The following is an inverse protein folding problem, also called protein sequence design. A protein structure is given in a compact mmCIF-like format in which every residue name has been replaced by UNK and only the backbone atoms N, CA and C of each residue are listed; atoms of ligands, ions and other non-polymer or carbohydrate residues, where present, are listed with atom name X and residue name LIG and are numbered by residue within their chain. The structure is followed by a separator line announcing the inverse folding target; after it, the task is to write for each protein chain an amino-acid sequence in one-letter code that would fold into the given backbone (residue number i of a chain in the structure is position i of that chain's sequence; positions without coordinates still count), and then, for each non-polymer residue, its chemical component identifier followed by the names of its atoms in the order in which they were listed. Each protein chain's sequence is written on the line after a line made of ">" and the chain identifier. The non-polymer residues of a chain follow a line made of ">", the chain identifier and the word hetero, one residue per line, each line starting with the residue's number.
data_IF_018209999115
#
_entry.id   IF_018209999115
#
_cell.length_a   1.000
_cell.length_b   1.000
_cell.length_c   1.000
_cell.angle_alpha   90.00
_cell.angle_beta   90.00
_cell.angle_gamma   90.00
#
_symmetry.space_group_name_H-M   'P 1'
#
loop_
_entity.id
_entity.type
_entity.pdbx_description
1 polymer ?
#
# COMPACT_ATOMS: atom_id res chain seq x y z
N UNK A 1 -15.49 20.54 -27.41
CA UNK A 1 -14.93 21.12 -25.90
C UNK A 1 -14.45 22.04 -25.79
N UNK A 2 -14.66 22.89 -25.10
CA UNK A 2 -14.08 24.33 -24.48
C UNK A 2 -12.65 23.54 -24.11
N UNK A 3 -11.39 24.40 -24.33
CA UNK A 3 -10.14 24.16 -23.81
C UNK A 3 -9.84 24.05 -22.07
N UNK A 4 -11.09 24.78 -22.28
CA UNK A 4 -11.25 25.21 -20.04
C UNK A 4 -12.32 23.96 -19.48
N UNK A 5 -13.02 23.68 -20.39
CA UNK A 5 -13.27 22.06 -20.06
C UNK A 5 -12.67 20.72 -20.06
N UNK A 6 -12.17 20.49 -20.84
CA UNK A 6 -10.91 20.28 -21.19
C UNK A 6 -9.92 19.77 -19.83
N UNK A 7 -9.50 21.04 -19.65
CA UNK A 7 -8.44 21.36 -18.62
C UNK A 7 -8.85 21.10 -17.22
N UNK A 8 -10.13 21.34 -16.70
CA UNK A 8 -11.16 20.65 -16.04
C UNK A 8 -11.53 19.19 -15.54
N UNK A 9 -11.85 18.41 -16.76
CA UNK A 9 -11.93 16.80 -17.05
C UNK A 9 -11.03 16.41 -16.64
N UNK A 10 -9.43 16.99 -17.36
CA UNK A 10 -7.92 16.23 -16.86
C UNK A 10 -7.72 16.12 -15.44
N UNK A 11 -8.17 17.30 -14.89
CA UNK A 11 -7.74 17.66 -13.48
C UNK A 11 -8.75 16.91 -12.56
N UNK A 12 -10.04 16.39 -13.22
CA UNK A 12 -10.32 15.71 -11.93
C UNK A 12 -10.29 14.46 -12.22
N UNK A 13 -9.92 13.74 -13.55
CA UNK A 13 -9.30 12.35 -13.96
C UNK A 13 -7.98 12.38 -12.94
N UNK A 14 -6.98 13.52 -12.66
CA UNK A 14 -5.90 13.43 -11.90
C UNK A 14 -6.15 13.26 -10.18
N UNK A 15 -7.17 14.39 -9.96
CA UNK A 15 -7.52 14.24 -8.62
C UNK A 15 -8.06 13.26 -8.23
N UNK A 16 -8.72 12.40 -8.92
CA UNK A 16 -9.77 11.55 -8.47
C UNK A 16 -9.07 10.00 -7.48
N UNK A 17 -7.93 10.14 -8.68
CA UNK A 17 -6.81 8.70 -7.57
C UNK A 17 -6.28 9.55 -6.31
N UNK A 18 -6.73 10.69 -6.01
CA UNK A 18 -6.37 11.21 -4.20
C UNK A 18 -6.97 10.65 -3.65
N UNK A 19 -8.52 10.71 -4.01
CA UNK A 19 -9.93 10.27 -3.33
C UNK A 19 -10.08 8.91 -2.95
N UNK A 20 -9.33 8.19 -4.18
CA UNK A 20 -9.21 6.67 -4.07
C UNK A 20 -8.42 6.46 -2.80
N UNK A 21 -6.92 7.16 -3.04
CA UNK A 21 -6.26 7.18 -1.73
C UNK A 21 -6.58 7.09 -0.33
N UNK A 22 -7.21 8.31 -0.49
CA UNK A 22 -7.83 8.23 1.26
C UNK A 22 -9.03 7.35 1.15
N UNK A 23 -9.56 6.64 0.50
CA UNK A 23 -10.95 5.64 0.83
C UNK A 23 -9.73 4.39 1.20
N UNK A 24 -8.34 3.91 0.12
CA UNK A 24 -7.76 3.13 0.86
C UNK A 24 -7.25 2.97 1.86
N UNK A 25 -6.74 4.09 1.99
CA UNK A 25 -6.20 4.15 3.52
C UNK A 25 -7.07 4.00 4.41
N UNK A 26 -8.69 5.17 4.44
CA UNK A 26 -9.13 4.87 5.77
C UNK A 26 -9.84 3.75 6.29
N UNK A 27 -9.75 2.28 5.06
CA UNK A 27 -10.45 1.37 5.04
C UNK A 27 -8.70 0.45 5.42
N UNK A 28 -7.53 0.61 5.42
CA UNK A 28 -6.55 -0.04 5.77
C UNK A 28 -6.17 -0.64 7.08
N UNK A 29 -6.56 0.43 8.02
CA UNK A 29 -6.29 -0.05 9.40
C UNK A 29 -7.17 -0.68 9.66
N UNK A 30 -8.86 -0.45 9.07
CA UNK A 30 -9.49 -1.90 9.58
C UNK A 30 -9.73 -3.66 8.87
N UNK A 31 -9.10 -3.51 7.80
CA UNK A 31 -8.77 -4.57 7.00
C UNK A 31 -7.21 -4.92 7.28
N UNK A 32 -6.30 -4.51 7.66
CA UNK A 32 -5.22 -5.28 8.59
C UNK A 32 -5.31 -5.74 9.78
N UNK A 33 -6.38 -5.48 10.92
CA UNK A 33 -6.47 -5.89 11.82
C UNK A 33 -7.46 -6.74 11.79
N UNK A 34 -8.63 -7.03 10.93
CA UNK A 34 -9.74 -7.76 10.57
C UNK A 34 -8.78 -9.07 9.46
N UNK A 35 -8.70 -8.82 8.74
CA UNK A 35 -8.18 -10.22 7.58
C UNK A 35 -6.50 -10.40 8.03
N UNK A 36 -5.41 -9.80 8.50
CA UNK A 36 -4.05 -9.92 8.96
C UNK A 36 -3.46 -9.16 7.42
N UNK A 37 -2.19 -9.04 7.58
CA UNK A 37 -1.63 -8.29 6.36
C UNK A 37 -1.68 -8.83 4.87
N UNK A 38 -1.16 -10.01 4.72
CA UNK A 38 -1.31 -10.73 3.81
C UNK A 38 -2.65 -11.12 3.09
N UNK A 39 -3.55 -11.23 3.63
CA UNK A 39 -4.64 -11.09 2.97
C UNK A 39 -4.94 -9.84 2.84
N UNK A 40 -4.89 -8.83 3.91
CA UNK A 40 -5.28 -7.22 3.02
C UNK A 40 -4.63 -7.36 2.00
N UNK A 41 -3.21 -7.14 1.69
CA UNK A 41 -2.58 -6.70 0.65
C UNK A 41 -3.45 -7.59 -1.11
N UNK A 42 -3.24 -9.15 -0.83
CA UNK A 42 -4.13 -9.78 -1.88
C UNK A 42 -5.51 -9.29 -2.01
N UNK A 43 -6.32 -8.60 -0.95
CA UNK A 43 -7.38 -7.80 -1.17
C UNK A 43 -7.56 -6.60 -1.87
N UNK A 44 -6.22 -6.06 -2.09
CA UNK A 44 -5.33 -5.02 -2.63
C UNK A 44 -5.31 -5.17 -4.12
N UNK A 45 -5.13 -6.08 -4.35
CA UNK A 45 -4.61 -6.22 -5.91
C UNK A 45 -6.05 -6.41 -6.38
N UNK A 46 -7.05 -6.52 -6.15
CA UNK A 46 -8.51 -6.83 -6.69
C UNK A 46 -8.96 -5.29 -7.53
N UNK A 47 -9.16 -4.41 -6.36
CA UNK A 47 -9.21 -2.92 -7.45
C UNK A 47 -7.44 -2.60 -7.87
N UNK A 48 -6.42 -3.31 -8.26
CA UNK A 48 -5.50 -2.71 -8.83
C UNK A 48 -5.47 -3.38 -9.82
N UNK A 49 -5.85 -4.67 -10.37
CA UNK A 49 -6.56 -5.71 -11.40
C UNK A 49 -7.83 -4.48 -12.40
N UNK A 50 -8.63 -4.46 -11.39
CA UNK A 50 -10.27 -3.92 -11.78
C UNK A 50 -9.53 -2.39 -12.49
N UNK A 51 -8.96 -1.88 -11.81
CA UNK A 51 -8.59 -0.72 -12.27
C UNK A 51 -7.48 -0.27 -13.22
N UNK A 52 -6.46 -1.77 -13.90
CA UNK A 52 -5.79 -1.65 -15.02
C UNK A 52 -6.39 -2.11 -15.87
N UNK A 53 -7.44 -3.05 -15.74
CA UNK A 53 -9.27 -3.29 -16.94
C UNK A 53 -9.51 -2.09 -17.41
N UNK A 54 -10.41 -1.78 -16.47
CA UNK A 54 -11.06 -0.63 -16.44
C UNK A 54 -9.94 0.65 -17.56
N UNK A 55 -9.16 0.98 -17.58
CA UNK A 55 -8.09 1.87 -18.36
C UNK A 55 -7.42 1.42 -19.59
N UNK A 56 -7.38 0.21 -19.50
CA UNK A 56 -6.80 -0.70 -20.57
C UNK A 56 -7.80 -0.85 -22.04
N UNK A 57 -8.82 -1.31 -21.02
CA UNK A 57 -10.24 -1.45 -22.13
C UNK A 57 -11.25 0.23 -22.27
N UNK A 58 -10.67 1.05 -21.83
CA UNK A 58 -11.25 2.33 -21.91
C UNK A 58 -11.10 3.27 -23.43
N UNK A 59 -9.96 2.34 -24.25
CA UNK A 59 -10.25 3.01 -25.73
C UNK A 59 -11.06 2.24 -26.26
N UNK A 60 -10.79 0.43 -25.90
CA UNK A 60 -12.07 -0.03 -27.23
C UNK A 60 -13.48 0.15 -26.91
N UNK A 61 -13.64 0.87 -25.94
CA UNK A 61 -15.00 1.03 -24.96
C UNK A 61 -15.57 2.90 -25.44
N UNK A 62 -14.75 3.26 -25.87
CA UNK A 62 -14.94 4.90 -26.04
C UNK A 62 -15.45 5.34 -25.53
N UNK A 63 -15.18 5.05 -24.05
CA UNK A 63 -15.67 5.33 -22.85
C UNK A 63 -14.30 6.15 -21.41
N UNK A 64 -14.57 7.96 -21.88
CA UNK A 64 -14.04 8.15 -20.45
C UNK A 64 -14.38 8.50 -18.82
N UNK A 65 -15.65 7.86 -18.89
CA UNK A 65 -15.95 7.54 -17.27
C UNK A 65 -15.43 5.95 -16.77
N UNK A 66 -14.96 4.98 -17.52
CA UNK A 66 -14.07 3.94 -17.40
C UNK A 66 -13.19 4.41 -17.22
N UNK A 67 -12.25 5.57 -17.25
CA UNK A 67 -10.75 6.00 -16.78
C UNK A 67 -11.03 6.41 -15.48
N UNK A 68 -12.13 7.35 -15.12
CA UNK A 68 -12.31 8.12 -14.21
C UNK A 68 -12.32 6.80 -12.99
N UNK A 69 -13.39 5.85 -13.59
CA UNK A 69 -13.15 4.24 -12.32
C UNK A 69 -12.23 3.54 -11.97
N UNK A 70 -11.70 3.63 -13.58
CA UNK A 70 -10.16 3.14 -13.44
C UNK A 70 -9.07 3.83 -12.10
N UNK A 71 -8.94 4.66 -12.65
CA UNK A 71 -8.32 6.13 -11.40
C UNK A 71 -8.67 5.95 -10.31
N UNK A 72 -10.32 5.99 -9.61
CA UNK A 72 -10.29 5.29 -9.08
C UNK A 72 -10.08 4.39 -7.43
N UNK A 73 -10.03 3.27 -8.24
CA UNK A 73 -9.41 1.76 -7.88
C UNK A 73 -8.27 1.77 -7.91
N UNK A 74 -7.71 2.66 -8.57
CA UNK A 74 -6.39 2.21 -8.75
C UNK A 74 -5.41 3.22 -7.41
N UNK A 75 -6.53 4.55 -7.19
CA UNK A 75 -6.23 5.23 -6.01
C UNK A 75 -6.53 4.25 -4.74
N UNK A 76 -7.48 3.62 -4.45
CA UNK A 76 -7.61 2.57 -3.92
C UNK A 76 -6.70 1.55 -3.32
N UNK A 77 -6.10 0.83 -4.38
CA UNK A 77 -5.03 0.23 -4.03
C UNK A 77 -3.57 0.91 -3.87
N UNK A 78 -3.23 2.47 -4.44
CA UNK A 78 -2.56 3.17 -3.78
C UNK A 78 -2.49 3.58 -2.07
N UNK A 79 -3.43 3.66 -1.95
CA UNK A 79 -3.72 4.01 -0.82
C UNK A 79 -3.62 3.11 0.84
N UNK A 80 -3.91 1.42 -0.15
CA UNK A 80 -3.49 0.59 0.77
C UNK A 80 -2.09 0.00 0.85
N UNK A 81 -1.47 0.13 0.05
CA UNK A 81 0.24 -0.11 -0.52
C UNK A 81 1.38 -0.08 0.91
N UNK A 82 0.62 1.05 2.00
CA UNK A 82 1.02 1.42 3.00
C UNK A 82 1.56 0.01 3.72
N UNK A 83 0.88 -1.00 3.32
CA UNK A 83 0.86 -1.89 4.11
C UNK A 83 2.50 -3.09 4.01
N UNK A 84 3.27 -2.99 2.44
CA UNK A 84 3.78 -3.28 1.93
C UNK A 84 5.19 -3.51 3.14
N UNK A 85 5.73 -2.44 3.53
CA UNK A 85 6.54 -1.42 4.30
C UNK A 85 6.43 -1.95 5.63
N UNK A 86 5.33 -1.88 6.04
CA UNK A 86 4.72 -2.50 7.50
C UNK A 86 4.91 -4.19 7.58
N UNK A 87 4.33 -4.78 6.64
CA UNK A 87 4.36 -6.25 6.83
C UNK A 87 6.25 -6.45 6.50
N UNK A 88 6.57 -6.34 5.27
CA UNK A 88 7.97 -6.05 5.04
C UNK A 88 8.83 -6.19 6.51
N UNK A 89 8.61 -4.84 7.22
CA UNK A 89 8.97 -4.84 8.63
C UNK A 89 8.85 -5.84 10.14
N UNK A 90 7.33 -6.30 9.88
CA UNK A 90 7.47 -6.89 10.47
C UNK A 90 7.84 -8.73 10.33
N UNK A 91 8.10 -8.83 8.92
CA UNK A 91 8.99 -10.27 9.19
C UNK A 91 10.20 -10.05 9.26
N UNK A 92 10.94 -8.73 9.12
CA UNK A 92 12.14 -8.75 9.16
C UNK A 92 12.99 -8.88 10.81
N UNK A 93 14.01 -9.73 10.90
CA UNK A 93 14.90 -9.65 12.12
C UNK A 93 14.86 -7.94 12.41
N UNK A 94 15.02 -7.73 13.85
CA UNK A 94 15.39 -6.15 14.48
C UNK A 94 16.46 -5.64 13.86
N UNK A 95 17.30 -6.32 13.74
CA UNK A 95 18.46 -5.37 12.87
C UNK A 95 18.58 -4.95 11.64
N UNK A 96 17.49 -5.97 10.68
CA UNK A 96 17.43 -5.40 9.14
C UNK A 96 15.88 -4.84 8.92
N UNK A 97 15.22 -4.34 9.66
CA UNK A 97 14.20 -3.34 9.92
C UNK A 97 14.31 -2.41 9.32
N UNK A 98 14.96 -1.48 9.51
CA UNK A 98 15.88 -0.02 9.16
C UNK A 98 16.22 0.07 7.46
N UNK A 99 17.26 -1.53 6.86
CA UNK A 99 17.11 -1.32 5.45
C UNK A 99 16.13 -1.68 5.06
N UNK A 100 15.09 -2.73 5.38
CA UNK A 100 13.55 -3.21 4.59
C UNK A 100 12.84 -2.09 4.53
N UNK A 101 12.96 -1.03 5.17
CA UNK A 101 12.38 0.00 5.13
C UNK A 101 12.91 0.87 3.59
N UNK A 102 14.16 1.46 3.98
CA UNK A 102 14.27 2.06 2.81
C UNK A 102 14.50 1.33 1.52
N UNK A 103 14.78 0.31 1.85
CA UNK A 103 14.74 -0.51 0.27
C UNK A 103 12.97 -0.33 -0.64
N UNK A 104 12.16 -0.51 0.28
CA UNK A 104 11.02 -0.55 -0.07
C UNK A 104 10.47 0.90 -0.61
N UNK A 105 11.09 1.86 0.29
CA UNK A 105 10.89 3.44 -0.72
C UNK A 105 11.96 3.97 -1.87
N UNK A 106 13.18 2.49 -1.98
CA UNK A 106 13.68 2.87 -3.12
C UNK A 106 13.07 2.00 -4.91
N UNK A 107 11.94 0.89 -4.18
CA UNK A 107 11.52 0.41 -5.14
C UNK A 107 10.49 1.22 -5.26
N UNK A 108 9.87 1.52 -4.39
CA UNK A 108 8.54 2.62 -4.67
C UNK A 108 8.86 3.84 -5.91
N UNK A 109 10.43 4.48 -5.49
CA UNK A 109 11.09 5.44 -6.52
C UNK A 109 11.32 4.99 -7.58
N UNK A 110 11.91 4.06 -7.78
CA UNK A 110 12.25 3.00 -9.08
C UNK A 110 10.75 2.76 -10.07
N UNK A 111 10.14 2.54 -9.20
CA UNK A 111 8.56 2.23 -9.64
C UNK A 111 7.83 3.26 -10.81
N UNK A 112 8.07 4.83 -9.96
CA UNK A 112 8.18 5.55 -10.54
C UNK A 112 8.78 5.92 -11.72
N UNK A 113 10.13 5.96 -11.39
CA UNK A 113 11.38 6.34 -12.73
C UNK A 113 10.58 5.21 -13.55
N UNK A 114 10.20 4.07 -13.69
CA UNK A 114 10.28 3.20 -14.97
C UNK A 114 8.88 3.61 -15.64
N UNK A 115 7.83 4.03 -15.06
CA UNK A 115 6.46 4.43 -15.10
C UNK A 115 6.50 5.66 -15.92
N UNK A 116 7.67 7.14 -15.41
CA UNK A 116 8.03 7.97 -16.35
C UNK A 116 8.71 7.19 -18.30
N UNK A 117 10.04 6.80 -17.37
CA UNK A 117 10.55 6.26 -18.94
C UNK A 117 9.19 5.20 -20.23
N UNK A 118 8.30 4.34 -19.07
CA UNK A 118 7.41 3.91 -20.07
C UNK A 118 6.55 4.96 -20.46
N UNK A 119 5.82 6.00 -20.17
CA UNK A 119 5.51 7.08 -20.75
C UNK A 119 5.76 7.99 -21.74
N UNK A 120 7.51 7.63 -22.27
CA UNK A 120 7.97 8.21 -23.38
C UNK A 120 6.98 8.39 -24.19
N UNK A 121 6.69 9.30 -25.29
CA UNK A 121 6.47 9.00 -26.59
C UNK A 121 6.25 8.04 -27.37
N UNK A 122 7.90 7.86 -27.43
CA UNK A 122 8.87 6.97 -28.29
C UNK A 122 8.32 5.29 -27.84
N UNK A 123 7.91 4.69 -26.51
CA UNK A 123 7.77 4.21 -25.53
C UNK A 123 6.11 3.59 -25.82
N UNK A 124 5.25 3.73 -25.18
CA UNK A 124 4.09 3.45 -24.72
C UNK A 124 3.14 4.64 -24.77
N UNK A 125 3.59 5.97 -24.61
CA UNK A 125 3.19 7.33 -24.50
C UNK A 125 2.68 7.96 -25.94
N UNK A 126 2.70 7.02 -27.13
CA UNK A 126 2.18 7.09 -28.23
C UNK A 126 0.86 7.16 -28.03
N UNK A 127 -0.22 7.88 -29.04
CA UNK A 127 -1.74 7.98 -28.74
C UNK A 127 -2.04 6.73 -29.14
N UNK A 128 -1.74 5.36 -29.88
CA UNK A 128 -2.62 4.64 -30.07
C UNK A 128 -1.93 3.32 -28.65
N UNK A 129 -1.03 3.16 -27.75
CA UNK A 129 -0.34 2.71 -26.53
C UNK A 129 -0.77 3.05 -25.24
N UNK A 130 -1.53 4.30 -25.42
CA UNK A 130 -1.68 4.89 -23.67
C UNK A 130 -1.92 3.91 -23.07
N UNK A 131 -3.20 3.27 -23.80
CA UNK A 131 -4.49 2.05 -23.24
C UNK A 131 -3.20 1.11 -22.29
N UNK A 132 -2.60 0.53 -23.03
CA UNK A 132 -1.38 -0.38 -22.43
C UNK A 132 -0.34 -0.33 -21.60
N UNK A 133 -0.08 1.43 -21.44
CA UNK A 133 0.57 1.90 -20.49
C UNK A 133 -0.05 2.11 -19.26
N UNK A 134 -1.42 2.28 -19.27
CA UNK A 134 -2.33 2.26 -18.11
C UNK A 134 -2.68 0.50 -17.75
N UNK A 135 -2.89 -0.26 -18.48
CA UNK A 135 -2.90 -1.48 -18.44
C UNK A 135 -1.66 -1.95 -18.05
N UNK A 136 -0.42 -1.85 -17.73
CA UNK A 136 1.34 -2.53 -17.31
C UNK A 136 0.54 -2.22 -16.11
N UNK A 137 0.55 -1.32 -14.98
CA UNK A 137 0.36 -0.93 -13.34
C UNK A 137 -0.67 -2.15 -13.59
N UNK A 138 -1.20 -3.08 -13.78
CA UNK A 138 -1.75 -4.74 -13.86
C UNK A 138 -0.82 -5.33 -13.44
N UNK A 139 0.51 -5.64 -14.27
CA UNK A 139 1.33 -6.38 -13.93
C UNK A 139 2.32 -6.40 -12.85
N UNK A 140 2.70 -6.01 -12.04
CA UNK A 140 2.75 -5.81 -10.61
C UNK A 140 1.95 -6.20 -9.62
N UNK A 141 0.69 -5.74 -10.04
CA UNK A 141 -0.23 -6.56 -9.03
C UNK A 141 -0.68 -8.15 -9.08
N UNK A 142 -0.51 -8.56 -10.94
CA UNK A 142 -0.51 -10.26 -11.05
C UNK A 142 0.92 -10.80 -10.48
N UNK A 143 1.97 -10.14 -10.25
CA UNK A 143 3.52 -10.57 -9.75
C UNK A 143 3.24 -10.65 -8.25
N UNK A 144 2.88 -9.89 -7.63
CA UNK A 144 2.32 -10.11 -6.21
C UNK A 144 0.77 -11.12 -5.91
N UNK A 145 -0.08 -11.27 -6.49
CA UNK A 145 -0.79 -12.53 -6.45
C UNK A 145 -0.69 -13.48 -6.23
N UNK A 146 0.39 -13.70 -7.26
CA UNK A 146 0.81 -15.08 -7.92
C UNK A 146 2.07 -15.40 -6.65
N UNK A 147 3.01 -14.28 -6.60
CA UNK A 147 4.25 -14.32 -5.38
C UNK A 147 3.66 -14.33 -3.46
N UNK A 148 3.15 -13.79 -3.28
CA UNK A 148 2.67 -13.32 -2.04
C UNK A 148 1.93 -14.56 -1.30
N UNK A 149 1.01 -15.23 -2.07
CA UNK A 149 0.59 -17.34 -1.15
C UNK A 149 1.77 -17.64 -0.84
N UNK A 150 3.13 -17.58 -1.34
CA UNK A 150 4.06 -18.41 -1.42
C UNK A 150 4.67 -17.80 0.13
N UNK A 151 4.59 -17.13 0.60
CA UNK A 151 5.14 -15.61 1.72
C UNK A 151 4.11 -16.27 3.10
N UNK A 152 5.15 -16.57 4.04
CA UNK A 152 3.63 -16.55 5.65
C UNK A 152 3.38 -15.67 5.78
N UNK A 153 2.02 -15.73 6.79
CA UNK A 153 1.62 -14.70 7.19
C UNK A 153 2.54 -13.61 8.26
N UNK A 154 2.34 -12.17 8.67
CA UNK A 154 2.77 -11.91 9.86
C UNK A 154 3.13 -12.90 10.96
N UNK A 155 4.59 -12.85 11.42
CA UNK A 155 4.58 -13.59 12.83
C UNK A 155 3.96 -12.78 14.16
N UNK A 156 3.78 -11.42 13.96
CA UNK A 156 3.19 -10.71 15.37
C UNK A 156 1.34 -10.81 15.09
N UNK A 157 1.27 -11.25 13.77
CA UNK A 157 -0.46 -10.87 14.01
C UNK A 157 -0.64 -12.23 13.78
N UNK A 158 0.25 -13.58 13.31
CA UNK A 158 -0.01 -14.77 13.83
C UNK A 158 -0.69 -15.03 15.62
N UNK A 159 0.79 -14.53 16.27
CA UNK A 159 0.60 -14.53 17.39
C UNK A 159 -0.14 -13.85 18.79
N UNK A 160 0.03 -12.55 18.02
CA UNK A 160 -1.04 -11.45 18.63
C UNK A 160 -2.33 -11.82 18.13
N UNK A 161 -3.51 -11.63 17.37
CA UNK A 161 -4.29 -12.14 16.59
C UNK A 161 -4.85 -13.28 16.74
N UNK A 162 -4.32 -14.43 16.16
CA UNK A 162 -5.07 -16.04 16.47
C UNK A 162 -4.41 -16.81 17.63
N UNK A 163 -3.24 -16.20 18.31
CA UNK A 163 -2.89 -16.88 19.49
C UNK A 163 -1.99 -18.31 18.79
N UNK A 164 -1.77 -18.59 17.61
CA UNK A 164 -0.81 -19.13 16.82
C UNK A 164 0.69 -19.55 17.30
N UNK A 165 1.15 -20.07 18.41
CA UNK A 165 2.28 -20.08 18.89
C UNK A 165 3.05 -20.91 17.88
N UNK A 166 2.53 -22.26 17.33
CA UNK A 166 3.40 -22.58 16.44
C UNK A 166 3.23 -22.42 14.61
N UNK A 167 2.47 -21.74 14.49
CA UNK A 167 2.14 -21.15 13.00
C UNK A 167 3.30 -19.90 13.21
N UNK A 168 3.36 -19.35 13.98
CA UNK A 168 4.38 -18.16 14.34
C UNK A 168 5.73 -19.04 14.22
N UNK A 169 6.25 -20.01 15.30
CA UNK A 169 7.48 -20.29 15.01
C UNK A 169 7.86 -21.14 13.44
N UNK A 170 6.55 -21.78 12.76
CA UNK A 170 6.81 -22.04 11.41
C UNK A 170 7.08 -20.86 10.64
N UNK A 171 6.70 -19.84 11.00
CA UNK A 171 6.68 -18.57 9.91
C UNK A 171 7.75 -17.78 9.97
N UNK A 172 8.49 -17.54 11.08
CA UNK A 172 9.93 -17.18 11.77
C UNK A 172 11.04 -18.60 10.65
N UNK A 173 10.91 -19.38 11.04
CA UNK A 173 11.49 -20.39 10.88
C UNK A 173 11.67 -20.50 8.99
N UNK A 174 10.45 -20.36 8.36
CA UNK A 174 10.85 -19.99 7.34
C UNK A 174 11.30 -18.84 6.33
N UNK A 175 11.37 -17.92 7.05
CA UNK A 175 11.84 -16.63 6.66
C UNK A 175 13.14 -15.88 7.44
N UNK A 176 13.69 -16.86 8.60
CA UNK A 176 15.28 -17.01 9.07
C UNK A 176 15.66 -18.02 8.93
N UNK A 177 15.37 -18.98 8.63
CA UNK A 177 16.33 -20.27 8.86
C UNK A 177 15.88 -21.24 10.06
N UNK A 178 16.54 -22.28 10.09
CA UNK A 178 16.97 -23.40 11.08
C UNK A 178 17.74 -22.80 12.05
N UNK A 179 17.06 -22.10 13.23
CA UNK A 179 18.10 -21.78 14.25
C UNK A 179 16.85 -21.38 15.34
N UNK A 180 17.86 -21.23 16.81
CA UNK A 180 16.66 -20.84 18.28
C UNK A 180 16.89 -19.58 17.51
N UNK A 181 15.48 -19.14 17.42
CA UNK A 181 14.53 -17.61 17.26
C UNK A 181 14.10 -17.37 18.57
N UNK A 182 14.33 -18.14 19.71
CA UNK A 182 13.50 -18.36 21.08
C UNK A 182 13.25 -16.48 21.50
N UNK A 183 14.46 -16.10 21.62
CA UNK A 183 14.49 -14.91 22.49
C UNK A 183 13.76 -13.54 21.18
N UNK A 184 13.47 -13.84 19.65
CA UNK A 184 12.95 -12.99 19.11
C UNK A 184 11.43 -13.06 19.11
N UNK A 185 10.61 -14.49 19.62
CA UNK A 185 9.43 -15.05 19.92
C UNK A 185 9.37 -14.55 21.08
N UNK A 186 9.99 -14.45 22.33
CA UNK A 186 9.86 -14.20 23.85
C UNK A 186 9.79 -12.69 23.36
N UNK A 187 10.44 -11.94 22.69
CA UNK A 187 10.17 -10.15 22.69
C UNK A 187 8.98 -9.79 21.87
N UNK A 188 8.42 -10.56 20.77
CA UNK A 188 7.32 -10.58 20.01
C UNK A 188 6.36 -10.61 21.85
N UNK A 189 6.08 -11.79 22.39
CA UNK A 189 5.68 -12.06 23.37
C UNK A 189 4.90 -10.98 24.64
N UNK A 190 6.65 -10.33 25.03
CA UNK A 190 6.58 -9.52 25.56
C UNK A 190 5.60 -8.14 24.94
N UNK A 191 5.88 -7.55 23.72
CA UNK A 191 4.88 -6.46 22.87
C UNK A 191 3.13 -7.06 23.19
N UNK A 192 3.26 -8.15 23.18
CA UNK A 192 1.64 -8.61 23.22
C UNK A 192 1.53 -8.68 24.38
N UNK A 193 2.11 -8.90 25.60
CA UNK A 193 1.87 -8.44 26.84
C UNK A 193 1.49 -6.54 27.38
N UNK A 194 2.45 -6.07 26.67
CA UNK A 194 2.27 -4.79 26.94
C UNK A 194 1.09 -4.01 26.23
N UNK A 195 0.53 -4.84 25.06
CA UNK A 195 -0.56 -4.31 23.61
C UNK A 195 -1.34 -4.84 24.67
N UNK A 196 -1.76 -5.60 25.39
CA UNK A 196 -3.37 -6.14 25.92
C UNK A 196 -3.33 -5.02 27.10
N UNK A 197 -2.67 -3.91 28.08
CA UNK A 197 -3.10 -3.36 28.53
C UNK A 197 -3.10 -1.69 27.64
N UNK A 198 -2.49 -1.99 26.42
CA UNK A 198 -3.36 -0.54 25.71
C UNK A 198 -4.69 -1.01 25.20
N UNK A 199 -5.46 -0.10 24.71
CA UNK A 199 -6.49 0.19 24.41
C UNK A 199 -6.14 0.57 23.00
N UNK A 200 -7.22 -0.46 22.16
CA UNK A 200 -6.96 0.04 20.46
C UNK A 200 -7.65 1.68 20.24
N UNK A 201 -7.24 2.89 20.67
CA UNK A 201 -7.49 3.85 20.04
C UNK A 201 -8.40 4.03 18.81
N UNK A 202 -9.47 4.60 19.02
CA UNK A 202 -9.97 4.54 17.76
C UNK A 202 -9.41 6.66 16.66
N UNK A 203 -8.96 6.53 15.77
CA UNK A 203 -8.79 7.72 15.18
C UNK A 203 -9.40 9.01 15.76
N UNK A 204 -10.55 8.81 16.20
CA UNK A 204 -10.68 10.14 17.08
C UNK A 204 -10.57 10.28 18.73
N UNK A 205 -10.37 9.14 18.99
CA UNK A 205 -10.05 8.75 20.61
C UNK A 205 -8.69 9.29 20.22
N UNK A 206 -7.90 8.84 19.44
CA UNK A 206 -6.27 9.16 19.36
C UNK A 206 -6.24 10.91 19.31
N UNK A 207 -6.85 11.40 18.30
CA UNK A 207 -6.56 13.01 18.35
C UNK A 207 -7.21 13.88 19.90
N UNK A 208 -8.50 12.81 20.29
CA UNK A 208 -8.28 13.87 21.48
C UNK A 208 -7.48 13.55 22.69
N UNK A 209 -6.72 12.37 22.76
CA UNK A 209 -5.65 11.85 23.67
C UNK A 209 -4.88 13.08 24.04
N UNK A 210 -4.19 13.57 25.15
CA UNK A 210 -3.80 14.67 25.12
C UNK A 210 -2.25 14.54 25.01
N UNK A 211 -2.06 13.07 25.21
CA UNK A 211 -0.72 12.59 25.35
C UNK A 211 0.11 11.95 23.89
N UNK A 212 -0.79 11.87 22.96
CA UNK A 212 -0.33 11.91 21.45
C UNK A 212 -0.84 12.66 20.89
N UNK A 213 -1.16 14.44 20.99
CA UNK A 213 -1.36 15.17 19.97
C UNK A 213 -0.10 15.86 19.49
N UNK A 214 0.58 15.98 20.16
CA UNK A 214 1.97 16.59 19.53
C UNK A 214 2.72 15.47 18.84
N UNK A 215 2.48 14.50 18.69
CA UNK A 215 2.96 13.22 17.83
C UNK A 215 2.15 13.13 16.67
N UNK A 216 0.89 13.23 16.75
CA UNK A 216 -0.37 13.73 15.50
C UNK A 216 0.22 14.55 14.73
N UNK A 217 0.45 16.07 15.77
CA UNK A 217 0.70 17.22 15.03
C UNK A 217 1.61 17.37 14.26
N UNK A 218 2.96 16.66 14.60
CA UNK A 218 4.64 16.14 13.70
C UNK A 218 4.23 15.66 12.84
N UNK A 219 3.17 14.26 12.41
CA UNK A 219 3.18 13.60 11.68
C UNK A 219 1.73 14.61 10.68
N UNK A 220 1.17 15.21 10.80
CA UNK A 220 0.70 15.91 10.26
C UNK A 220 1.13 17.06 9.51
N UNK A 221 1.88 17.48 9.95
CA UNK A 221 3.39 19.14 9.38
C UNK A 221 4.23 18.22 8.55
N UNK A 222 4.72 17.04 8.66
CA UNK A 222 5.66 16.54 8.08
C UNK A 222 4.95 15.93 6.61
N UNK A 223 3.72 15.34 6.96
CA UNK A 223 3.22 15.07 5.67
C UNK A 223 2.53 15.90 4.88
N UNK A 224 2.15 17.21 5.21
CA UNK A 224 1.53 18.18 4.37
C UNK A 224 2.51 18.74 3.78
N UNK A 225 3.48 18.90 4.68
CA UNK A 225 5.10 19.70 4.24
C UNK A 225 5.84 18.63 2.96
N UNK A 226 5.96 17.36 3.30
CA UNK A 226 6.26 16.31 1.85
C UNK A 226 4.73 16.72 0.45
N UNK A 227 3.91 16.66 0.44
CA UNK A 227 3.17 16.85 -0.12
C UNK A 227 2.80 18.22 -0.68
N UNK A 228 3.05 19.19 -0.20
CA UNK A 228 2.89 21.07 -0.37
C UNK A 228 4.58 21.29 -1.14
N UNK A 229 5.27 20.71 -0.88
CA UNK A 229 6.46 20.82 -1.72
C UNK A 229 6.93 20.38 -3.38
N UNK A 230 5.75 19.62 -3.64
CA UNK A 230 5.49 19.06 -5.12
C UNK A 230 6.27 17.70 -5.20
N UNK A 231 6.52 16.86 -4.59
CA UNK A 231 7.38 15.74 -5.01
C UNK A 231 6.23 14.81 -5.37
N UNK A 232 5.18 15.40 -4.91
CA UNK A 232 4.06 14.12 -5.41
C UNK A 232 3.26 14.47 -6.44
N UNK A 233 3.41 15.87 -6.91
CA UNK A 233 2.90 16.92 -7.87
C UNK A 233 2.52 16.42 -8.90
N UNK A 234 3.62 15.58 -9.71
CA UNK A 234 3.61 14.83 -11.24
C UNK A 234 3.46 13.34 -10.69
#
# INVERSE_FOLDING_TARGET
>A
PSAEMIALMWSFIVSIYSIGGLLGSSSAGYLSVRFGRKKAMLLANIPALLGAALMGLSRLCGSFEMIIAGRLFSGVCGGKLAFVPVYAGEISPKKFRGFINVTSTVFLALGKTVARILGLRELLGSQSLWPMLMAACGFPALVQLVALPFFPESPPYLLMHKGDQEGCKKAIRQLWGEGQHQAEIDDIMKEKATMKNTKILSVLELVKEPAFRWQLYMIVILTATIQLCGINAV
#
